data_IF_918448784550
#
_entry.id   IF_918448784550
#
_cell.length_a   1.000
_cell.length_b   1.000
_cell.length_c   1.000
_cell.angle_alpha   90.00
_cell.angle_beta   90.00
_cell.angle_gamma   90.00
#
_symmetry.space_group_name_H-M   'P 1'
#
loop_
_entity.id
_entity.type
_entity.pdbx_description
1 polymer ?
#
# COMPACT_ATOMS: atom_id res chain seq x y z
N UNK A 1 -41.23 -25.42 21.32
CA UNK A 1 -39.59 -25.34 21.84
C UNK A 1 -39.42 -26.04 20.73
N UNK A 2 -38.41 -25.58 19.89
CA UNK A 2 -37.95 -26.39 18.73
C UNK A 2 -36.94 -26.82 19.51
N UNK A 3 -36.50 -28.11 19.59
CA UNK A 3 -35.29 -29.24 20.20
C UNK A 3 -34.33 -28.89 18.91
N UNK A 4 -33.03 -28.22 19.19
CA UNK A 4 -32.19 -28.20 18.62
C UNK A 4 -30.73 -28.71 18.89
N UNK A 5 -31.18 -29.88 18.67
CA UNK A 5 -29.96 -30.93 18.60
C UNK A 5 -28.63 -30.84 17.65
N UNK A 6 -27.73 -31.10 17.93
CA UNK A 6 -26.20 -31.04 17.63
C UNK A 6 -26.27 -31.61 15.97
N UNK A 7 -27.23 -32.43 15.67
CA UNK A 7 -27.18 -32.86 14.35
C UNK A 7 -28.21 -32.03 13.46
N UNK A 8 -28.98 -31.46 14.02
CA UNK A 8 -29.50 -30.58 13.41
C UNK A 8 -29.04 -29.31 13.12
N UNK A 9 -28.24 -28.86 13.86
CA UNK A 9 -27.21 -27.74 13.97
C UNK A 9 -26.08 -27.88 12.56
N UNK A 10 -25.38 -28.73 12.85
CA UNK A 10 -25.15 -29.44 11.25
C UNK A 10 -25.58 -29.91 10.42
N UNK A 11 -26.78 -29.95 9.97
CA UNK A 11 -27.68 -29.75 8.71
C UNK A 11 -27.65 -28.57 8.39
N UNK A 12 -27.54 -27.24 9.11
CA UNK A 12 -28.15 -25.98 8.47
C UNK A 12 -27.12 -25.61 7.45
N UNK A 13 -27.15 -24.82 6.34
CA UNK A 13 -26.18 -24.44 5.66
C UNK A 13 -26.25 -23.06 6.72
N UNK A 14 -24.60 -22.48 5.98
CA UNK A 14 -23.58 -21.55 6.72
C UNK A 14 -24.58 -20.08 6.92
N UNK A 15 -25.47 -19.74 6.39
CA UNK A 15 -25.91 -18.75 6.23
C UNK A 15 -27.28 -19.14 7.25
N UNK A 16 -27.80 -20.29 7.43
CA UNK A 16 -28.81 -20.56 8.13
C UNK A 16 -28.50 -20.43 9.81
N UNK A 17 -27.17 -21.13 10.20
CA UNK A 17 -26.04 -21.18 11.29
C UNK A 17 -26.14 -19.92 11.53
N UNK A 18 -25.55 -18.94 10.80
CA UNK A 18 -25.16 -17.63 11.25
C UNK A 18 -26.17 -16.56 11.66
N UNK A 19 -27.29 -17.00 11.05
CA UNK A 19 -28.83 -16.64 11.45
C UNK A 19 -29.29 -16.99 12.40
N UNK A 20 -29.02 -18.44 12.70
CA UNK A 20 -29.22 -19.08 14.21
C UNK A 20 -28.58 -18.60 15.44
N UNK A 21 -27.33 -18.45 15.02
CA UNK A 21 -26.37 -17.73 16.15
C UNK A 21 -26.81 -16.40 16.58
N UNK A 22 -26.79 -15.56 15.56
CA UNK A 22 -26.98 -14.13 16.01
C UNK A 22 -28.30 -14.00 16.55
N UNK A 23 -29.48 -14.97 16.34
CA UNK A 23 -31.49 -14.55 16.61
C UNK A 23 -30.86 -15.35 18.17
N UNK A 24 -29.80 -16.70 18.37
CA UNK A 24 -29.51 -16.80 20.06
C UNK A 24 -28.61 -15.93 20.42
N UNK A 25 -28.15 -15.35 20.84
CA UNK A 25 -27.08 -14.15 21.11
C UNK A 25 -28.46 -13.22 21.29
N UNK A 26 -29.13 -13.06 20.45
CA UNK A 26 -29.86 -11.93 21.00
C UNK A 26 -31.06 -12.28 21.72
N UNK A 27 -31.28 -13.80 22.19
CA UNK A 27 -32.35 -13.99 23.10
C UNK A 27 -31.83 -14.77 24.57
N UNK A 28 -30.18 -14.59 24.45
CA UNK A 28 -29.35 -15.34 25.45
C UNK A 28 -29.48 -16.40 25.73
N UNK A 29 -29.32 -17.49 24.16
CA UNK A 29 -29.75 -18.79 24.62
C UNK A 29 -28.04 -19.11 24.65
N UNK A 30 -27.38 -19.75 25.29
CA UNK A 30 -25.79 -20.07 25.72
C UNK A 30 -25.85 -21.11 25.41
N UNK A 31 -26.69 -22.02 25.27
CA UNK A 31 -26.74 -23.85 25.05
C UNK A 31 -26.53 -23.61 23.17
N UNK A 32 -27.33 -22.82 22.69
CA UNK A 32 -27.46 -23.06 21.00
C UNK A 32 -26.53 -21.81 20.56
N UNK A 33 -25.86 -20.91 21.09
CA UNK A 33 -24.55 -20.42 20.83
C UNK A 33 -23.13 -21.12 21.16
N UNK A 34 -23.58 -22.19 22.26
CA UNK A 34 -22.22 -22.95 21.84
C UNK A 34 -22.14 -23.49 20.60
N UNK A 35 -22.94 -24.49 20.53
CA UNK A 35 -23.26 -25.52 19.44
C UNK A 35 -23.33 -24.63 18.12
N UNK A 36 -24.02 -23.59 17.60
CA UNK A 36 -23.20 -22.74 16.80
C UNK A 36 -22.10 -22.60 16.58
N UNK A 37 -21.24 -22.38 17.68
CA UNK A 37 -20.08 -21.53 17.68
C UNK A 37 -19.18 -22.88 17.26
N UNK A 38 -19.13 -23.89 17.63
CA UNK A 38 -18.27 -24.80 17.84
C UNK A 38 -18.76 -25.78 16.51
N UNK A 39 -19.97 -25.89 15.85
CA UNK A 39 -19.85 -25.96 14.47
C UNK A 39 -19.45 -24.77 13.16
N UNK A 40 -19.51 -23.81 13.15
CA UNK A 40 -18.80 -22.95 12.59
C UNK A 40 -17.14 -23.26 12.65
N UNK A 41 -16.71 -23.12 13.82
CA UNK A 41 -15.39 -23.66 14.33
C UNK A 41 -15.04 -24.96 13.37
N UNK A 42 -15.76 -26.07 13.52
CA UNK A 42 -15.27 -26.95 12.68
C UNK A 42 -15.53 -27.53 11.06
N UNK A 43 -16.34 -26.52 10.69
CA UNK A 43 -16.11 -26.25 9.48
C UNK A 43 -15.41 -25.22 9.21
N UNK A 44 -14.94 -24.41 9.79
CA UNK A 44 -13.47 -23.64 9.40
C UNK A 44 -11.98 -24.33 9.84
N UNK A 45 -12.12 -25.49 10.51
CA UNK A 45 -11.14 -25.88 10.73
C UNK A 45 -10.93 -27.21 9.81
N UNK A 46 -11.95 -27.80 9.29
CA UNK A 46 -12.30 -28.40 8.26
C UNK A 46 -11.95 -28.29 6.71
N UNK A 47 -12.16 -26.03 6.95
CA UNK A 47 -11.88 -26.00 5.67
C UNK A 47 -10.14 -26.22 4.80
N UNK A 48 -10.31 -27.02 3.71
CA UNK A 48 -8.49 -27.02 3.34
C UNK A 48 -8.17 -26.12 3.59
N UNK A 49 -7.21 -26.02 4.13
CA UNK A 49 -6.03 -24.87 3.93
C UNK A 49 -5.20 -24.58 2.27
N UNK A 50 -5.57 -24.16 1.44
CA UNK A 50 -4.93 -23.77 0.42
C UNK A 50 -3.55 -23.95 0.79
N UNK A 51 -2.67 -24.22 0.38
CA UNK A 51 -1.37 -23.97 0.44
C UNK A 51 -1.55 -22.80 -0.53
N UNK A 52 -0.78 -21.45 0.20
CA UNK A 52 -0.76 -20.32 -0.41
C UNK A 52 -0.23 -20.49 -2.04
N UNK A 53 -0.79 -20.74 -2.71
CA UNK A 53 0.18 -20.57 -4.41
C UNK A 53 1.79 -19.79 -3.92
N UNK A 54 2.51 -20.52 -4.78
CA UNK A 54 3.80 -19.63 -4.80
C UNK A 54 3.51 -18.02 -5.17
N UNK A 55 3.71 -17.02 -4.63
CA UNK A 55 4.45 -15.82 -5.05
C UNK A 55 4.66 -16.00 -6.58
N UNK A 56 4.06 -15.51 -7.39
CA UNK A 56 4.56 -15.31 -9.08
C UNK A 56 5.99 -14.36 -9.00
N UNK A 57 6.78 -14.33 -9.70
CA UNK A 57 8.05 -13.94 -9.84
C UNK A 57 7.48 -12.49 -9.73
N UNK A 58 6.79 -11.30 -10.29
CA UNK A 58 6.14 -10.43 -10.13
C UNK A 58 5.51 -10.19 -8.96
N UNK A 59 4.95 -11.03 -8.17
CA UNK A 59 4.41 -10.55 -6.87
C UNK A 59 5.78 -10.60 -5.78
N UNK A 60 6.64 -11.56 -6.25
CA UNK A 60 7.54 -11.68 -5.07
C UNK A 60 8.96 -10.49 -5.36
N UNK A 61 9.02 -10.03 -6.76
CA UNK A 61 9.66 -8.84 -7.07
C UNK A 61 9.59 -7.62 -6.20
N UNK A 62 7.47 -7.23 -6.71
CA UNK A 62 6.87 -6.30 -5.82
C UNK A 62 7.21 -6.28 -4.20
N UNK A 63 7.43 -7.27 -3.60
CA UNK A 63 7.31 -7.18 -2.01
C UNK A 63 8.83 -6.81 -1.89
N UNK A 64 10.09 -7.38 -2.34
CA UNK A 64 11.10 -7.39 -2.11
C UNK A 64 11.33 -5.69 -2.64
N UNK A 65 11.09 -4.82 -3.72
CA UNK A 65 11.01 -3.97 -4.03
C UNK A 65 10.67 -2.79 -2.96
N UNK A 66 9.45 -3.25 -2.36
CA UNK A 66 8.81 -2.27 -1.31
C UNK A 66 9.60 -2.83 0.27
N UNK A 67 10.22 -3.91 0.13
CA UNK A 67 11.05 -3.29 1.14
C UNK A 67 12.37 -2.97 1.51
N UNK A 68 12.99 -2.66 0.09
CA UNK A 68 14.22 -2.42 0.08
C UNK A 68 13.77 -0.53 -0.32
N UNK A 69 12.80 -0.03 -0.69
CA UNK A 69 12.61 1.51 -1.13
C UNK A 69 11.72 1.36 0.66
N UNK A 70 12.09 0.93 1.60
CA UNK A 70 11.56 1.00 2.76
C UNK A 70 12.73 1.07 3.67
N UNK A 71 13.51 0.50 3.12
CA UNK A 71 15.00 0.82 3.52
C UNK A 71 15.69 2.24 3.39
N UNK A 72 16.12 2.34 2.55
CA UNK A 72 15.95 3.96 1.86
C UNK A 72 15.36 5.14 2.72
N UNK A 73 13.70 4.66 2.39
CA UNK A 73 12.91 5.64 3.27
C UNK A 73 13.03 5.94 4.92
N UNK A 74 13.38 4.78 5.70
CA UNK A 74 14.42 4.82 7.04
C UNK A 74 15.68 5.58 7.16
N UNK A 75 16.32 5.51 5.74
CA UNK A 75 17.55 6.53 6.00
C UNK A 75 17.42 7.92 5.86
N UNK A 76 16.70 7.81 4.86
CA UNK A 76 16.64 9.34 4.72
C UNK A 76 16.02 9.70 5.88
N UNK A 77 14.91 8.99 6.13
CA UNK A 77 13.66 9.40 7.40
C UNK A 77 14.79 10.29 8.78
N UNK A 78 15.90 9.51 8.99
CA UNK A 78 16.99 9.62 9.77
C UNK A 78 17.85 10.59 9.53
N UNK A 79 18.50 10.66 8.09
CA UNK A 79 19.41 11.40 7.72
C UNK A 79 18.57 12.94 7.90
N UNK A 80 17.60 13.48 7.71
CA UNK A 80 16.55 14.63 7.17
C UNK A 80 15.80 14.91 8.53
N UNK A 81 15.42 14.20 9.20
CA UNK A 81 14.18 14.23 10.00
C UNK A 81 12.97 14.48 9.87
N UNK A 82 12.53 13.47 8.81
CA UNK A 82 11.45 13.65 7.78
C UNK A 82 10.21 13.04 8.75
N UNK A 83 9.92 13.25 9.98
CA UNK A 83 8.76 12.72 10.69
C UNK A 83 7.42 13.75 10.84
N UNK A 84 6.31 13.30 11.08
CA UNK A 84 5.37 14.28 11.25
C UNK A 84 5.19 15.28 12.06
N UNK A 85 5.82 15.57 12.85
CA UNK A 85 6.15 16.60 14.01
C UNK A 85 7.14 17.86 13.06
N UNK A 86 8.18 17.26 12.27
CA UNK A 86 9.10 18.07 11.73
C UNK A 86 8.42 18.54 10.33
N UNK A 87 7.30 17.86 9.28
CA UNK A 87 7.00 18.23 8.59
C UNK A 87 6.14 19.18 9.21
N UNK A 88 5.00 19.51 10.06
CA UNK A 88 4.05 20.05 10.04
C UNK A 88 4.99 21.39 10.97
N UNK A 89 5.75 21.63 11.66
CA UNK A 89 6.46 22.44 12.20
C UNK A 89 7.00 23.65 10.75
N UNK A 90 7.81 22.83 9.97
CA UNK A 90 7.75 23.47 8.71
C UNK A 90 7.02 23.57 7.77
N UNK A 91 5.72 23.54 7.77
CA UNK A 91 4.82 23.70 6.99
C UNK A 91 3.95 24.83 7.67
N UNK A 92 3.67 25.41 8.86
CA UNK A 92 3.58 26.78 9.15
C UNK A 92 2.80 27.59 8.25
N UNK A 93 1.50 28.08 8.49
CA UNK A 93 0.59 28.67 7.55
C UNK A 93 0.31 28.15 5.77
N UNK A 94 0.59 26.45 5.44
CA UNK A 94 0.37 26.07 4.29
C UNK A 94 -1.31 25.85 4.66
N UNK A 95 -2.45 25.94 3.66
CA UNK A 95 -3.81 25.79 3.93
C UNK A 95 -3.66 24.29 3.40
N UNK A 96 -4.39 23.82 4.30
CA UNK A 96 -4.51 22.34 3.82
C UNK A 96 -3.49 21.00 3.58
N UNK A 97 -2.39 21.84 5.16
CA UNK A 97 -1.11 20.92 4.86
C UNK A 97 -1.29 19.67 5.54
N UNK A 98 -0.95 18.30 5.19
CA UNK A 98 -1.40 17.32 5.29
C UNK A 98 0.45 16.10 5.25
N UNK A 99 0.92 15.95 5.75
CA UNK A 99 2.08 15.10 5.76
C UNK A 99 1.65 14.14 5.33
N UNK A 100 3.03 13.84 4.35
CA UNK A 100 2.50 12.14 4.06
C UNK A 100 3.41 11.08 4.81
N UNK A 101 2.55 10.10 5.01
CA UNK A 101 3.40 9.27 5.53
C UNK A 101 4.72 8.32 4.72
N UNK A 102 5.60 8.69 5.17
CA UNK A 102 6.62 8.08 4.21
C UNK A 102 6.38 6.65 3.79
N UNK A 103 6.00 5.76 5.11
CA UNK A 103 6.21 4.34 4.42
C UNK A 103 4.04 4.18 4.94
N UNK A 104 3.58 3.18 4.17
CA UNK A 104 2.68 2.03 4.45
C UNK A 104 3.01 2.09 6.69
N UNK A 105 1.23 1.29 6.89
CA UNK A 105 1.31 0.70 7.85
C UNK A 105 2.17 0.14 8.77
N UNK A 106 2.31 -0.75 7.78
CA UNK A 106 3.49 -2.42 8.04
C UNK A 106 4.95 -2.13 8.14
N UNK A 107 5.53 -0.33 7.37
CA UNK A 107 6.56 0.06 6.92
C UNK A 107 7.45 -0.70 5.99
N UNK A 108 6.78 -0.87 4.99
CA UNK A 108 7.32 -1.00 3.46
C UNK A 108 6.90 0.19 2.87
N UNK A 109 6.91 0.30 1.70
CA UNK A 109 6.89 1.85 1.08
C UNK A 109 5.14 1.04 0.17
N UNK A 110 4.72 2.25 -0.06
CA UNK A 110 2.79 2.46 -0.68
C UNK A 110 2.61 1.88 -1.52
N UNK A 111 1.40 1.61 -1.52
CA UNK A 111 0.46 1.01 -2.87
C UNK A 111 -0.18 1.81 -3.23
N UNK A 112 0.44 2.62 -4.82
CA UNK A 112 0.02 3.52 -5.46
C UNK A 112 -1.29 3.36 -6.09
N UNK A 113 -1.77 4.03 -6.75
CA UNK A 113 -3.36 4.37 -7.12
C UNK A 113 -3.40 3.45 -8.88
N UNK A 114 -2.05 3.25 -9.29
CA UNK A 114 -2.42 2.96 -10.47
C UNK A 114 -1.93 1.22 -10.78
N UNK A 115 -1.10 0.80 -9.46
CA UNK A 115 -1.36 -0.66 -9.27
C UNK A 115 -2.76 -1.33 -8.43
N UNK A 116 -3.68 -0.12 -7.73
CA UNK A 116 -4.42 -0.52 -6.77
C UNK A 116 -5.91 -0.53 -7.73
N UNK A 117 -5.79 0.59 -8.93
CA UNK A 117 -7.10 0.07 -10.17
C UNK A 117 -6.45 -0.88 -10.91
N UNK A 118 -5.16 -1.53 -10.74
CA UNK A 118 -4.65 -2.43 -11.50
C UNK A 118 -4.36 -1.77 -12.94
N UNK A 119 -4.16 -0.89 -13.54
CA UNK A 119 -3.35 -0.50 -14.55
C UNK A 119 -2.30 -0.68 -14.92
N UNK A 120 -1.14 -0.77 -13.62
CA UNK A 120 -0.14 -1.57 -14.12
C UNK A 120 0.19 -2.71 -13.03
N UNK A 121 1.38 -3.37 -13.49
CA UNK A 121 1.53 -4.52 -12.41
C UNK A 121 2.68 -3.88 -11.04
N UNK A 122 3.00 -2.84 -11.28
CA UNK A 122 3.78 -2.79 -9.80
C UNK A 122 3.85 -0.72 -9.79
N UNK A 123 3.56 -0.36 -8.75
CA UNK A 123 3.48 1.00 -8.62
C UNK A 123 3.53 0.99 -7.00
N UNK A 124 4.82 0.70 -6.00
CA UNK A 124 5.27 0.78 -5.02
C UNK A 124 5.75 2.18 -5.03
N UNK A 125 5.90 3.06 -3.55
CA UNK A 125 6.39 4.31 -3.69
C UNK A 125 6.66 4.81 -2.24
N UNK A 126 7.29 5.52 -1.70
CA UNK A 126 7.84 6.42 -0.92
C UNK A 126 7.85 7.50 -0.71
N UNK A 127 7.35 8.46 -0.03
CA UNK A 127 7.29 9.53 -0.15
C UNK A 127 7.23 10.65 1.14
N UNK A 128 7.91 11.65 0.75
CA UNK A 128 7.87 12.97 1.69
C UNK A 128 7.08 14.57 1.12
N UNK A 129 6.67 14.97 2.23
CA UNK A 129 5.75 16.28 1.62
C UNK A 129 6.46 17.73 2.88
N UNK A 130 6.86 18.59 2.27
CA UNK A 130 7.38 19.49 3.25
C UNK A 130 6.64 20.67 2.33
N UNK A 131 5.82 21.57 3.51
CA UNK A 131 5.29 23.07 3.10
C UNK A 131 4.28 22.17 1.35
N UNK A 132 4.36 22.49 0.40
CA UNK A 132 3.68 23.03 -1.03
C UNK A 132 4.56 21.75 -1.80
N UNK A 133 6.00 21.42 -1.16
CA UNK A 133 7.11 20.47 -1.89
C UNK A 133 6.64 19.10 -1.43
N UNK A 134 6.64 18.27 -2.88
CA UNK A 134 6.26 16.45 -2.43
C UNK A 134 7.72 16.00 -3.03
N UNK A 135 8.46 14.89 -2.38
CA UNK A 135 9.75 14.51 -3.05
C UNK A 135 9.00 12.98 -2.82
N UNK A 136 9.40 11.78 -3.97
CA UNK A 136 9.09 10.92 -4.10
C UNK A 136 9.67 9.81 -4.46
N UNK A 137 9.63 8.45 -4.20
CA UNK A 137 11.10 7.70 -4.72
C UNK A 137 10.12 6.21 -4.94
N UNK A 138 10.15 5.74 -5.94
CA UNK A 138 8.83 4.73 -6.24
C UNK A 138 10.02 3.62 -7.05
N UNK A 139 8.79 2.97 -7.48
CA UNK A 139 9.33 1.40 -8.44
C UNK A 139 7.85 0.90 -9.42
N UNK A 140 7.96 0.95 -10.74
CA UNK A 140 7.34 0.68 -11.26
C UNK A 140 7.26 -0.16 -12.50
N UNK A 141 6.37 -0.92 -12.68
CA UNK A 141 6.51 -1.78 -13.60
C UNK A 141 5.00 -2.08 -14.39
N UNK A 142 4.50 -1.83 -15.83
CA UNK A 142 3.66 -2.18 -16.67
C UNK A 142 3.21 -3.36 -16.79
N UNK A 143 1.88 -3.42 -17.18
CA UNK A 143 1.19 -4.46 -17.01
C UNK A 143 2.01 -5.50 -18.31
N UNK A 144 1.80 -6.85 -18.10
CA UNK A 144 2.50 -8.09 -19.29
C UNK A 144 4.16 -7.96 -19.15
N UNK A 145 4.66 -7.06 -18.51
CA UNK A 145 6.28 -6.73 -19.07
C UNK A 145 6.73 -7.80 -17.47
N UNK A 146 7.78 -8.28 -18.34
CA UNK A 146 9.23 -8.91 -17.58
C UNK A 146 9.68 -7.69 -16.37
N UNK A 147 10.10 -8.75 -15.48
CA UNK A 147 10.47 -7.91 -14.01
C UNK A 147 11.60 -6.93 -14.42
N UNK A 148 12.41 -7.00 -15.19
CA UNK A 148 13.40 -6.69 -15.58
C UNK A 148 13.25 -5.19 -16.23
N UNK A 149 12.16 -4.96 -16.79
CA UNK A 149 11.66 -3.85 -17.67
C UNK A 149 11.38 -2.76 -16.48
N UNK A 150 11.39 -3.13 -15.29
CA UNK A 150 11.33 -2.11 -13.84
C UNK A 150 11.67 -0.74 -14.38
N UNK A 151 11.45 0.56 -14.00
CA UNK A 151 11.67 1.52 -13.89
C UNK A 151 11.64 2.20 -12.54
N UNK A 152 12.76 2.57 -11.60
CA UNK A 152 12.98 3.60 -10.36
C UNK A 152 12.05 4.89 -10.72
N UNK A 153 11.29 5.73 -10.31
CA UNK A 153 10.76 6.48 -10.61
C UNK A 153 10.94 8.01 -9.31
N UNK A 154 11.71 8.72 -9.60
CA UNK A 154 12.16 10.05 -8.70
C UNK A 154 11.35 11.24 -9.12
N UNK A 155 10.16 11.59 -8.38
CA UNK A 155 9.38 12.82 -8.51
C UNK A 155 9.84 14.41 -7.39
N UNK A 156 9.86 15.15 -8.05
CA UNK A 156 9.97 16.31 -6.88
C UNK A 156 9.37 17.34 -7.77
N UNK A 157 9.19 18.84 -6.65
CA UNK A 157 8.71 20.04 -7.57
C UNK A 157 9.64 20.59 -8.80
N UNK A 158 9.24 21.07 -9.55
CA UNK A 158 10.10 21.95 -10.94
C UNK A 158 11.20 22.18 -10.35
N UNK A 159 12.51 21.75 -11.26
CA UNK A 159 13.40 22.51 -11.16
C UNK A 159 14.55 21.76 -9.96
N UNK A 160 13.92 20.97 -8.76
CA UNK A 160 14.43 19.94 -8.29
C UNK A 160 15.40 18.57 -8.11
N UNK A 161 14.52 18.45 -9.46
CA UNK A 161 15.12 17.17 -10.10
C UNK A 161 15.82 17.17 -11.30
N UNK A 162 17.27 16.91 -11.22
CA UNK A 162 17.85 16.96 -12.25
C UNK A 162 18.25 16.01 -13.62
N UNK A 163 17.56 17.11 -14.41
CA UNK A 163 17.25 16.50 -15.65
C UNK A 163 15.85 15.71 -15.65
N UNK A 164 14.76 15.73 -14.73
CA UNK A 164 13.53 16.01 -14.74
C UNK A 164 12.99 16.77 -16.14
N UNK A 165 11.90 15.75 -15.91
CA UNK A 165 10.58 16.25 -17.32
C UNK A 165 9.31 16.27 -16.59
N UNK A 166 8.48 17.39 -17.36
CA UNK A 166 7.72 17.10 -16.82
C UNK A 166 6.88 16.24 -16.44
N UNK A 167 5.89 15.52 -15.58
CA UNK A 167 5.25 14.69 -15.41
C UNK A 167 4.03 14.48 -16.56
N UNK A 168 4.71 13.59 -17.82
CA UNK A 168 3.84 13.27 -18.85
C UNK A 168 4.06 11.51 -18.53
N UNK A 169 2.29 11.07 -17.73
CA UNK A 169 2.20 9.67 -17.60
C UNK A 169 2.69 8.68 -18.93
N UNK A 170 3.51 8.02 -18.68
CA UNK A 170 3.89 7.06 -19.59
C UNK A 170 2.82 6.53 -20.55
N UNK A 171 1.34 6.45 -20.12
CA UNK A 171 0.11 6.13 -20.42
C UNK A 171 -0.83 6.88 -20.43
N UNK A 172 -1.41 7.48 -21.49
CA UNK A 172 -2.17 8.55 -21.44
C UNK A 172 -3.74 8.21 -20.91
N UNK A 173 -3.81 6.83 -20.84
CA UNK A 173 -4.97 6.94 -19.69
C UNK A 173 -4.46 6.85 -17.67
N UNK A 174 -3.10 7.18 -17.62
CA UNK A 174 -2.66 7.53 -16.14
C UNK A 174 -2.56 9.02 -16.08
N UNK A 175 -2.34 9.38 -17.67
CA UNK A 175 -1.86 10.92 -17.59
C UNK A 175 -3.18 11.72 -17.20
N UNK A 176 -4.68 11.76 -17.38
CA UNK A 176 -5.61 12.64 -17.28
C UNK A 176 -6.19 12.24 -15.36
N UNK A 177 -4.97 11.28 -14.79
CA UNK A 177 -5.55 11.51 -13.46
C UNK A 177 -5.04 12.07 -12.68
N UNK A 178 -3.33 12.02 -12.90
CA UNK A 178 -2.22 12.75 -12.14
C UNK A 178 -1.41 13.82 -12.40
N UNK A 179 -2.11 14.43 -13.28
CA UNK A 179 -1.51 15.76 -13.62
C UNK A 179 -1.67 16.92 -12.55
N UNK A 180 -0.25 16.75 -11.25
CA UNK A 180 -0.39 17.75 -11.30
C UNK A 180 1.19 18.54 -11.86
N UNK A 181 0.51 19.35 -12.49
CA UNK A 181 1.74 20.43 -13.07
C UNK A 181 2.75 21.09 -12.82
N UNK A 182 2.86 20.57 -11.72
CA UNK A 182 3.83 21.27 -10.42
C UNK A 182 4.86 20.48 -10.52
N UNK A 183 5.18 19.02 -11.12
CA UNK A 183 6.02 18.53 -10.61
C UNK A 183 6.92 17.53 -11.92
N UNK A 184 8.12 17.36 -11.35
CA UNK A 184 9.06 16.42 -12.64
C UNK A 184 9.80 15.33 -12.03
N UNK A 185 10.08 14.38 -12.77
CA UNK A 185 9.99 13.14 -13.03
C UNK A 185 10.99 12.34 -13.54
N UNK A 186 11.87 12.15 -13.17
CA UNK A 186 13.12 11.13 -13.60
C UNK A 186 13.15 9.75 -13.99
N UNK A 187 13.49 8.95 -14.33
CA UNK A 187 13.62 7.76 -14.55
C UNK A 187 14.97 7.02 -14.65
N UNK A 188 15.21 5.70 -13.92
CA UNK A 188 16.49 4.99 -13.59
C UNK A 188 16.19 3.49 -13.56
N UNK A 189 17.09 2.92 -13.82
CA UNK A 189 17.01 1.75 -14.34
C UNK A 189 17.71 1.29 -12.65
N UNK A 190 18.57 1.35 -11.93
CA UNK A 190 18.90 1.08 -10.27
C UNK A 190 18.50 1.94 -9.20
N UNK A 191 17.91 1.37 -8.66
CA UNK A 191 17.89 1.91 -7.37
C UNK A 191 18.79 2.61 -6.28
N UNK A 192 19.94 2.48 -6.72
CA UNK A 192 20.98 3.14 -6.07
C UNK A 192 21.24 4.87 -6.54
N UNK A 193 20.76 5.05 -7.81
CA UNK A 193 20.84 6.05 -8.87
C UNK A 193 19.60 6.70 -8.55
N UNK A 194 18.83 6.19 -8.05
CA UNK A 194 17.67 6.90 -8.02
C UNK A 194 17.80 7.00 -6.22
N UNK A 195 17.98 6.42 -5.41
CA UNK A 195 18.37 6.98 -4.11
C UNK A 195 19.35 8.41 -4.15
N UNK A 196 20.49 8.44 -4.67
CA UNK A 196 20.92 9.37 -5.01
C UNK A 196 20.18 10.79 -5.51
N UNK A 197 19.52 10.52 -6.45
CA UNK A 197 18.34 11.53 -6.90
C UNK A 197 17.34 12.11 -5.60
N UNK A 198 16.91 10.72 -5.73
CA UNK A 198 15.46 11.12 -4.05
C UNK A 198 16.47 11.85 -3.04
N UNK A 199 17.91 11.40 -2.50
CA UNK A 199 18.04 12.45 -1.88
C UNK A 199 18.92 13.88 -2.09
N UNK A 200 19.35 14.33 -3.27
CA UNK A 200 19.32 15.42 -3.34
C UNK A 200 17.96 16.40 -4.11
N UNK A 201 16.69 15.55 -4.00
CA UNK A 201 15.56 16.14 -3.65
C UNK A 201 15.18 16.53 -2.29
N UNK A 202 15.43 15.95 -1.54
CA UNK A 202 15.06 15.77 -0.31
C UNK A 202 16.00 16.84 0.64
N UNK A 203 17.52 17.09 -0.14
CA UNK A 203 18.29 17.92 0.64
C UNK A 203 17.72 19.50 0.14
N UNK A 204 17.27 19.98 -1.11
CA UNK A 204 16.59 20.74 -1.20
C UNK A 204 15.09 21.66 -0.92
N UNK A 205 14.06 20.07 -0.22
CA UNK A 205 12.97 20.67 -0.01
C UNK A 205 13.34 20.45 2.05
N UNK A 206 14.29 19.74 2.26
CA UNK A 206 14.05 20.33 4.11
C UNK A 206 15.57 21.14 4.25
N UNK A 207 15.85 22.01 3.35
CA UNK A 207 16.83 22.75 3.90
C UNK A 207 16.26 24.06 4.45
#
# INVERSE_FOLDING_TARGET
MVDWTDERVAALSTPDLKNLLANAERKDVAEIVAQCTAELEKRQANKPRKAGQPRTESKQFEHDMAGELAVVGKAMAEKYDLTEETAKAASVGVKGFKSHKLLDAKGFAKLGGSQRDGSVAIDRYISHRRGNSIATLGVWLEKDKPVEDHEFLVGGPKGMVEGGESFTPIDPAVAEKDAQASREIKTFKDLPAATTAFDAVLAKITA
#
